data_IF_803937486462
#
_entry.id   IF_803937486462
#
_cell.length_a   1.000
_cell.length_b   1.000
_cell.length_c   1.000
_cell.angle_alpha   90.00
_cell.angle_beta   90.00
_cell.angle_gamma   90.00
#
_symmetry.space_group_name_H-M   'P 1'
#
loop_
_entity.id
_entity.type
_entity.pdbx_description
1 polymer ?
#
# COMPACT_ATOMS: atom_id res chain seq x y z
N UNK A 1 -10.24 -30.89 -43.89
CA UNK A 1 -11.01 -29.70 -43.19
C UNK A 1 -11.82 -30.05 -41.73
N UNK A 2 -11.69 -29.68 -40.89
CA UNK A 2 -11.95 -30.33 -39.34
C UNK A 2 -11.23 -30.29 -38.46
N UNK A 3 -11.88 -29.21 -37.08
CA UNK A 3 -11.70 -29.07 -35.66
C UNK A 3 -11.84 -27.36 -35.51
N UNK A 4 -13.45 -27.17 -35.06
CA UNK A 4 -13.47 -26.31 -34.12
C UNK A 4 -13.59 -27.12 -32.78
N UNK A 5 -12.44 -26.49 -31.98
CA UNK A 5 -12.75 -26.50 -30.41
C UNK A 5 -11.94 -25.54 -29.84
N UNK A 6 -12.92 -25.32 -28.54
CA UNK A 6 -12.83 -24.72 -27.42
C UNK A 6 -12.63 -23.39 -27.46
N UNK A 7 -14.25 -22.79 -27.35
CA UNK A 7 -14.26 -21.37 -26.70
C UNK A 7 -14.87 -22.25 -25.37
N UNK A 8 -13.77 -22.09 -24.02
CA UNK A 8 -13.96 -22.07 -23.31
C UNK A 8 -14.04 -20.29 -22.42
N UNK A 9 -15.26 -20.58 -21.18
CA UNK A 9 -15.40 -19.46 -20.50
C UNK A 9 -16.78 -18.74 -20.19
N UNK A 10 -17.48 -19.62 -19.44
CA UNK A 10 -18.69 -19.28 -18.77
C UNK A 10 -18.52 -18.19 -17.53
N UNK A 11 -18.43 -16.96 -17.60
CA UNK A 11 -18.85 -16.19 -16.59
C UNK A 11 -20.25 -15.55 -16.66
N UNK A 12 -21.09 -15.81 -16.46
CA UNK A 12 -22.68 -14.86 -16.13
C UNK A 12 -22.00 -14.34 -14.88
N UNK A 13 -21.91 -13.26 -14.60
CA UNK A 13 -21.85 -12.05 -13.75
C UNK A 13 -23.46 -11.09 -13.94
N UNK A 14 -24.34 -12.02 -13.73
CA UNK A 14 -25.49 -11.44 -13.21
C UNK A 14 -25.50 -11.04 -11.63
N UNK A 15 -25.41 -9.53 -11.39
CA UNK A 15 -24.83 -9.18 -10.07
C UNK A 15 -25.97 -7.72 -10.28
N UNK A 16 -27.36 -7.80 -10.48
CA UNK A 16 -28.02 -7.20 -9.54
C UNK A 16 -28.55 -6.69 -8.26
N UNK A 17 -27.70 -6.41 -7.42
CA UNK A 17 -27.95 -6.21 -6.14
C UNK A 17 -29.51 -5.11 -5.85
N UNK A 18 -30.65 -5.68 -5.81
CA UNK A 18 -31.63 -5.85 -4.93
C UNK A 18 -31.88 -5.82 -3.76
N UNK A 19 -31.08 -4.14 -3.19
CA UNK A 19 -31.24 -3.75 -1.93
C UNK A 19 -31.51 -2.27 -1.89
N UNK A 20 -32.60 -1.67 -1.96
CA UNK A 20 -32.86 -0.70 -1.23
C UNK A 20 -32.50 -0.75 0.18
N UNK A 21 -31.84 0.65 0.77
CA UNK A 21 -32.09 0.70 2.26
C UNK A 21 -31.37 1.93 2.28
N UNK A 22 -31.41 3.00 2.03
CA UNK A 22 -30.54 4.10 1.89
C UNK A 22 -29.71 4.83 2.77
N UNK A 23 -28.59 4.43 3.02
CA UNK A 23 -27.49 5.29 4.13
C UNK A 23 -26.05 4.73 3.42
N UNK A 24 -26.11 6.58 2.80
CA UNK A 24 -24.71 6.58 2.49
C UNK A 24 -23.81 7.11 3.22
N UNK A 25 -22.86 6.64 2.94
CA UNK A 25 -21.36 7.61 3.55
C UNK A 25 -20.36 7.98 2.70
N UNK A 26 -19.65 9.22 3.34
CA UNK A 26 -19.27 9.62 2.71
C UNK A 26 -17.74 9.64 2.93
N UNK A 27 -16.92 9.32 2.19
CA UNK A 27 -15.58 8.63 2.11
C UNK A 27 -14.28 9.81 1.47
N UNK A 28 -12.97 9.59 1.79
CA UNK A 28 -12.34 10.41 0.75
C UNK A 28 -11.06 9.40 0.66
N UNK A 29 -10.79 9.06 -0.36
CA UNK A 29 -9.91 8.31 -0.90
C UNK A 29 -8.73 8.73 -1.80
N UNK A 30 -7.57 8.62 -0.84
CA UNK A 30 -6.04 9.46 -1.20
C UNK A 30 -5.00 8.57 -1.65
N UNK A 31 -3.85 8.86 -2.26
CA UNK A 31 -2.78 8.33 -2.55
C UNK A 31 -2.84 7.59 -3.60
N UNK A 32 -2.16 6.29 -3.97
CA UNK A 32 -2.18 5.68 -5.07
C UNK A 32 -3.38 4.85 -5.62
N UNK A 33 -4.37 5.80 -6.15
CA UNK A 33 -5.44 5.31 -7.15
C UNK A 33 -5.71 6.08 -8.34
N UNK A 34 -6.31 5.99 -9.00
CA UNK A 34 -6.57 6.45 -10.16
C UNK A 34 -7.09 8.27 -10.26
N UNK A 35 -8.22 8.07 -9.25
CA UNK A 35 -8.95 9.65 -9.02
C UNK A 35 -9.29 9.49 -7.57
N UNK A 36 -8.13 9.96 -6.75
CA UNK A 36 -8.33 10.63 -5.49
C UNK A 36 -9.65 11.22 -5.33
N UNK A 37 -9.94 11.50 -3.98
CA UNK A 37 -11.57 12.35 -4.11
C UNK A 37 -12.63 12.00 -3.22
N UNK A 38 -13.11 12.35 -2.91
CA UNK A 38 -14.41 12.10 -1.89
C UNK A 38 -15.58 11.28 -2.95
N UNK A 39 -15.82 10.51 -2.64
CA UNK A 39 -16.83 9.65 -2.82
C UNK A 39 -18.03 9.11 -1.66
N UNK A 40 -19.04 8.36 -2.51
CA UNK A 40 -19.92 8.46 -1.74
C UNK A 40 -20.53 7.12 -2.03
N UNK A 41 -21.05 6.58 -1.55
CA UNK A 41 -21.10 4.76 -1.06
C UNK A 41 -21.85 4.57 -0.35
N UNK A 42 -22.64 3.20 0.07
CA UNK A 42 -24.06 2.76 0.63
C UNK A 42 -22.90 2.48 1.99
N UNK A 43 -23.90 2.52 3.11
CA UNK A 43 -23.39 1.74 4.18
C UNK A 43 -22.89 0.46 4.19
N UNK A 44 -21.70 -0.29 4.70
CA UNK A 44 -21.20 -1.62 4.90
C UNK A 44 -20.30 -1.67 3.29
N UNK A 45 -19.92 -0.92 2.71
CA UNK A 45 -18.88 -0.85 1.59
C UNK A 45 -17.86 -1.23 2.37
N UNK A 46 -16.63 -1.36 1.25
CA UNK A 46 -15.58 -2.15 2.19
C UNK A 46 -14.51 -1.19 1.48
N UNK A 47 -13.07 -1.40 1.71
CA UNK A 47 -12.58 -0.51 1.42
C UNK A 47 -12.00 -0.65 -0.50
N UNK A 48 -12.26 -1.87 -0.74
CA UNK A 48 -11.99 -2.63 -1.91
C UNK A 48 -12.89 -1.57 -2.76
N UNK A 49 -14.23 -1.49 -2.09
CA UNK A 49 -15.53 -0.47 -3.05
C UNK A 49 -15.68 0.61 -3.21
N UNK A 50 -14.51 0.89 -2.22
CA UNK A 50 -13.95 2.67 -2.49
C UNK A 50 -13.07 3.02 -3.11
N UNK A 51 -11.72 2.07 -3.16
CA UNK A 51 -10.96 1.90 -4.03
C UNK A 51 -11.66 1.78 -5.86
N UNK A 52 -12.53 0.68 -6.01
CA UNK A 52 -13.02 0.43 -7.31
C UNK A 52 -14.03 1.98 -7.67
N UNK A 53 -14.90 2.38 -6.80
CA UNK A 53 -15.24 3.75 -7.15
C UNK A 53 -13.93 5.01 -7.56
N UNK A 54 -13.19 4.65 -6.85
CA UNK A 54 -12.09 5.58 -7.42
C UNK A 54 -10.91 5.41 -8.32
N UNK A 55 -11.78 4.22 -9.50
CA UNK A 55 -11.15 3.93 -11.02
C UNK A 55 -10.51 2.87 -10.80
N UNK A 56 -9.93 2.02 -9.53
CA UNK A 56 -8.95 1.03 -9.09
C UNK A 56 -7.48 1.60 -8.66
N UNK A 57 -6.94 0.57 -8.20
CA UNK A 57 -5.52 0.78 -7.77
C UNK A 57 -4.82 1.62 -8.62
N UNK A 58 -4.04 2.11 -8.41
CA UNK A 58 -2.54 2.47 -9.70
C UNK A 58 -1.72 1.15 -9.88
N UNK A 59 -0.98 1.12 -10.86
CA UNK A 59 0.35 -0.12 -10.99
C UNK A 59 1.58 0.02 -9.72
N UNK A 60 1.14 1.10 -9.63
CA UNK A 60 2.19 1.87 -8.01
C UNK A 60 1.81 1.74 -6.98
N UNK A 61 0.41 0.92 -6.97
CA UNK A 61 -0.58 0.55 -5.48
C UNK A 61 -0.14 -0.56 -4.69
N UNK A 62 0.18 -0.15 -3.58
CA UNK A 62 0.42 -1.27 -2.87
C UNK A 62 -1.05 -1.71 -1.68
N UNK A 63 -1.75 -2.56 -2.80
CA UNK A 63 -2.88 -2.75 -2.05
C UNK A 63 -2.77 -3.98 -1.04
N UNK A 64 -1.46 -4.29 -0.99
CA UNK A 64 -1.15 -5.55 -0.02
C UNK A 64 -1.09 -5.12 1.23
N UNK A 65 -0.64 -4.10 1.66
CA UNK A 65 -0.58 -3.03 2.75
C UNK A 65 -1.69 -2.71 3.32
N UNK A 66 -3.26 -3.15 2.81
CA UNK A 66 -4.21 -2.49 3.06
C UNK A 66 -4.98 -3.53 3.24
N UNK A 67 -6.18 -3.36 4.76
CA UNK A 67 -7.14 -4.38 4.97
C UNK A 67 -8.02 -4.04 3.46
N UNK A 68 -8.52 -4.71 2.47
CA UNK A 68 -9.67 -4.76 1.66
C UNK A 68 -10.62 -5.42 2.02
N UNK A 69 -10.84 -5.72 2.97
CA UNK A 69 -12.11 -6.69 3.75
C UNK A 69 -12.57 -5.66 4.93
N UNK A 70 -11.87 -4.18 4.86
CA UNK A 70 -12.17 -3.47 6.49
C UNK A 70 -13.36 -2.76 5.63
N UNK A 71 -14.33 -2.61 6.77
CA UNK A 71 -15.61 -1.81 6.44
C UNK A 71 -15.33 -0.50 6.73
N UNK A 72 -16.14 0.23 5.99
CA UNK A 72 -15.87 1.66 5.67
C UNK A 72 -16.63 2.20 6.75
N UNK A 73 -16.32 3.71 7.34
CA UNK A 73 -17.68 4.44 8.25
C UNK A 73 -17.76 5.66 7.18
N UNK A 74 -18.61 6.24 7.93
CA UNK A 74 -18.53 7.56 7.47
C UNK A 74 -17.63 8.65 7.68
N UNK A 75 -16.99 9.64 7.08
CA UNK A 75 -16.19 10.41 7.22
C UNK A 75 -14.30 9.81 7.00
N UNK A 76 -15.03 8.72 6.88
CA UNK A 76 -13.33 8.15 7.02
C UNK A 76 -12.37 8.02 5.96
N UNK A 77 -11.35 8.32 6.41
CA UNK A 77 -10.28 8.62 5.05
C UNK A 77 -9.42 7.22 5.19
N UNK A 78 -9.35 7.06 3.75
CA UNK A 78 -8.86 5.39 2.72
C UNK A 78 -7.34 6.25 2.19
N UNK A 79 -6.83 6.03 3.03
CA UNK A 79 -4.94 6.17 2.02
C UNK A 79 -4.63 5.00 1.53
N UNK A 80 -4.14 4.64 0.29
CA UNK A 80 -3.39 4.09 -0.67
C UNK A 80 -1.91 4.14 -0.47
N UNK A 81 -1.19 3.63 0.32
CA UNK A 81 0.26 3.85 -0.19
C UNK A 81 0.27 3.36 -1.98
N UNK A 82 1.60 3.98 -2.09
CA UNK A 82 2.39 3.33 -3.15
C UNK A 82 3.02 1.75 -2.64
N UNK A 83 3.46 1.43 -3.62
CA UNK A 83 4.32 0.41 -3.77
C UNK A 83 5.65 1.24 -3.73
N UNK A 84 6.07 1.26 -2.39
CA UNK A 84 7.94 2.34 -2.80
C UNK A 84 9.05 1.55 -3.10
N UNK A 85 8.91 1.85 -4.44
CA UNK A 85 10.16 1.63 -5.16
C UNK A 85 11.26 2.39 -4.73
N UNK A 86 11.15 3.66 -3.76
CA UNK A 86 12.30 4.48 -4.04
C UNK A 86 12.27 4.38 -2.06
N UNK A 87 12.19 3.57 -0.89
CA UNK A 87 12.81 3.33 -0.05
C UNK A 87 13.52 2.59 -0.70
N UNK A 88 14.96 2.73 -1.48
CA UNK A 88 15.71 1.91 -1.35
C UNK A 88 16.34 2.10 0.68
N UNK A 89 15.76 0.48 0.73
CA UNK A 89 16.82 0.04 1.94
C UNK A 89 18.27 0.20 1.33
N UNK A 90 18.76 1.52 1.60
CA UNK A 90 20.02 1.18 1.23
C UNK A 90 20.17 1.69 2.60
N UNK A 91 20.80 0.15 3.14
CA UNK A 91 21.86 0.21 3.80
C UNK A 91 22.42 1.19 4.85
N UNK A 92 21.07 1.31 6.11
CA UNK A 92 21.27 1.39 7.21
C UNK A 92 22.48 -0.05 7.90
N UNK A 93 22.57 -0.58 7.36
CA UNK A 93 23.57 -1.90 7.47
C UNK A 93 25.26 -1.03 7.44
N UNK A 94 25.30 -0.23 8.02
CA UNK A 94 26.66 -0.14 8.57
C UNK A 94 27.66 -0.74 8.73
N UNK A 95 28.21 -2.29 8.02
CA UNK A 95 29.38 -2.86 8.33
C UNK A 95 29.91 -3.22 9.20
N UNK A 96 29.69 -3.08 10.70
CA UNK A 96 30.77 -2.87 11.77
C UNK A 96 32.44 -2.92 11.54
N UNK A 97 32.63 -3.51 11.10
CA UNK A 97 34.55 -4.65 10.88
C UNK A 97 34.83 -3.69 9.89
N UNK A 98 34.27 -3.07 8.59
CA UNK A 98 34.95 -1.96 7.72
C UNK A 98 34.47 -1.13 7.61
N UNK A 99 33.24 -0.69 8.27
CA UNK A 99 32.67 0.97 8.25
C UNK A 99 34.03 1.82 9.14
N UNK A 100 34.04 3.09 8.26
CA UNK A 100 34.57 4.70 8.50
C UNK A 100 34.12 5.18 10.13
N UNK A 101 34.79 5.69 10.69
CA UNK A 101 34.66 6.44 12.12
C UNK A 101 33.17 7.74 11.50
N UNK A 102 32.92 8.26 10.52
CA UNK A 102 32.31 9.00 10.36
C UNK A 102 30.77 8.16 9.95
N UNK A 103 30.84 7.04 9.73
CA UNK A 103 29.71 6.13 8.60
C UNK A 103 29.13 5.30 10.44
N UNK A 104 29.95 5.21 10.92
CA UNK A 104 29.68 4.57 12.24
C UNK A 104 28.99 5.81 13.34
N UNK A 105 29.50 6.72 12.92
CA UNK A 105 28.53 8.33 13.83
C UNK A 105 27.52 8.65 13.43
N UNK A 106 26.72 8.36 12.12
CA UNK A 106 25.70 8.73 11.62
C UNK A 106 24.45 7.75 12.19
N UNK A 107 25.17 6.59 12.84
CA UNK A 107 23.82 5.81 13.32
C UNK A 107 22.90 6.50 14.90
N UNK A 108 22.05 6.19 14.61
CA UNK A 108 21.21 6.53 15.69
C UNK A 108 21.14 6.26 17.65
N UNK A 109 21.85 6.97 18.17
CA UNK A 109 22.33 6.81 19.46
C UNK A 109 24.37 6.69 19.51
N UNK A 110 24.75 6.81 18.08
CA UNK A 110 26.25 6.72 17.76
C UNK A 110 26.56 8.12 17.60
N UNK A 111 27.44 8.53 18.30
CA UNK A 111 28.33 10.15 18.22
C UNK A 111 29.47 9.86 18.01
N UNK A 112 30.51 10.60 17.42
CA UNK A 112 32.08 10.61 16.98
C UNK A 112 33.21 9.79 17.84
N UNK A 113 32.72 10.35 19.72
CA UNK A 113 33.28 9.37 20.43
C UNK A 113 33.12 7.98 20.74
N UNK A 114 31.84 7.60 20.29
CA UNK A 114 31.46 6.23 20.54
C UNK A 114 32.25 5.22 19.01
N UNK A 115 31.83 6.10 18.29
CA UNK A 115 32.44 5.63 17.11
C UNK A 115 33.96 5.09 16.87
N UNK A 116 34.73 6.41 17.27
CA UNK A 116 36.01 6.24 17.97
C UNK A 116 36.20 4.71 18.81
N UNK A 117 35.84 4.22 19.85
CA UNK A 117 35.70 3.28 20.65
C UNK A 117 35.44 2.13 19.64
N UNK A 118 34.73 2.32 19.08
CA UNK A 118 34.85 0.70 18.16
C UNK A 118 35.60 0.65 17.40
N UNK A 119 36.52 1.60 16.39
CA UNK A 119 37.35 1.70 15.88
C UNK A 119 39.05 1.16 16.65
N UNK A 120 39.03 1.53 17.74
CA UNK A 120 39.99 1.22 18.48
C UNK A 120 39.65 -0.21 19.42
N UNK A 121 38.16 -0.91 19.70
CA UNK A 121 38.58 -2.07 20.13
C UNK A 121 39.14 -3.26 18.99
N UNK A 122 39.00 -2.74 17.52
CA UNK A 122 39.12 -3.86 16.57
C UNK A 122 40.76 -3.90 16.36
N UNK A 123 41.28 -2.53 16.47
CA UNK A 123 42.74 -2.31 16.12
C UNK A 123 43.89 -3.66 16.93
#
# INVERSE_FOLDING_TARGET
>A
MGMCSSLKGRVFSDKSPLVSESSVLIVHVAGAVKSPGVYTLPVGSRIQDAIDAAGGPLAEADIHRLNLADILADGKKVHVPAKDNNKSEEDGLVNINTADANALATLPNIGPARAQKIIEYRE
#
